data_IF_286950037758
#
_entry.id   IF_286950037758
#
_cell.length_a   1.000
_cell.length_b   1.000
_cell.length_c   1.000
_cell.angle_alpha   90.00
_cell.angle_beta   90.00
_cell.angle_gamma   90.00
#
_symmetry.space_group_name_H-M   'P 1'
#
loop_
_entity.id
_entity.type
_entity.pdbx_description
1 polymer ?
#
# COMPACT_ATOMS: atom_id res chain seq x y z
N UNK A 1 -16.32 -40.36 29.50
CA UNK A 1 -16.26 -39.18 29.08
C UNK A 1 -16.68 -39.18 27.52
N UNK A 2 -17.59 -38.27 26.80
CA UNK A 2 -17.96 -38.81 25.43
C UNK A 2 -16.61 -37.83 24.53
N UNK A 3 -16.98 -38.20 23.41
CA UNK A 3 -15.64 -37.75 22.31
C UNK A 3 -15.32 -36.31 22.19
N UNK A 4 -14.39 -35.99 21.77
CA UNK A 4 -13.65 -35.00 21.07
C UNK A 4 -14.94 -33.65 21.04
N UNK A 5 -15.47 -34.12 19.49
CA UNK A 5 -16.35 -33.52 19.09
C UNK A 5 -17.68 -32.81 19.61
N UNK A 6 -18.03 -33.90 21.13
CA UNK A 6 -19.17 -33.51 22.54
C UNK A 6 -18.42 -32.54 23.17
N UNK A 7 -16.81 -32.27 23.18
CA UNK A 7 -16.43 -31.18 23.75
C UNK A 7 -16.39 -30.06 23.27
N UNK A 8 -16.04 -30.08 21.66
CA UNK A 8 -16.22 -29.00 21.02
C UNK A 8 -17.57 -28.09 20.98
N UNK A 9 -18.40 -28.99 21.11
CA UNK A 9 -19.93 -28.42 20.86
C UNK A 9 -20.79 -27.84 22.06
N UNK A 10 -19.95 -28.22 23.17
CA UNK A 10 -20.06 -27.90 24.32
C UNK A 10 -19.24 -26.58 24.43
N UNK A 11 -17.89 -26.56 24.33
CA UNK A 11 -17.50 -24.82 24.08
C UNK A 11 -17.75 -24.05 23.25
N UNK A 12 -18.71 -24.28 22.05
CA UNK A 12 -18.95 -23.68 21.32
C UNK A 12 -20.25 -22.94 21.77
N UNK A 13 -20.82 -23.74 22.75
CA UNK A 13 -22.07 -23.20 22.85
C UNK A 13 -22.22 -22.43 24.16
N UNK A 14 -21.17 -22.86 24.81
CA UNK A 14 -20.36 -22.12 25.87
C UNK A 14 -19.88 -20.23 25.95
N UNK A 15 -19.21 -19.94 24.87
CA UNK A 15 -19.23 -19.06 24.41
C UNK A 15 -20.61 -18.42 23.02
N UNK A 16 -21.08 -18.89 22.43
CA UNK A 16 -22.32 -18.14 22.57
C UNK A 16 -23.23 -17.33 23.52
N UNK A 17 -23.24 -18.50 24.46
CA UNK A 17 -23.67 -18.06 25.63
C UNK A 17 -23.55 -16.83 26.04
N UNK A 18 -22.29 -17.05 26.52
CA UNK A 18 -21.48 -15.68 27.40
C UNK A 18 -21.17 -14.38 26.11
N UNK A 19 -21.89 -14.96 24.84
CA UNK A 19 -22.13 -13.33 23.83
C UNK A 19 -22.85 -12.72 23.40
N UNK A 20 -24.22 -13.31 23.76
CA UNK A 20 -25.16 -12.78 23.48
C UNK A 20 -26.60 -12.69 24.13
N UNK A 21 -26.41 -13.58 25.57
CA UNK A 21 -26.74 -13.16 27.10
C UNK A 21 -28.32 -14.33 26.89
N UNK A 22 -28.79 -13.71 27.25
CA UNK A 22 -30.05 -14.69 27.41
C UNK A 22 -31.54 -14.52 26.67
N UNK A 23 -31.18 -13.92 25.19
CA UNK A 23 -32.56 -12.87 24.71
C UNK A 23 -32.68 -13.64 23.04
N UNK A 24 -31.87 -14.69 22.73
CA UNK A 24 -31.68 -14.82 21.61
C UNK A 24 -32.62 -16.27 21.34
N UNK A 25 -32.70 -16.13 19.73
CA UNK A 25 -34.02 -17.77 19.82
C UNK A 25 -33.13 -18.49 19.22
N UNK A 26 -31.69 -18.77 19.50
CA UNK A 26 -30.62 -19.49 20.00
C UNK A 26 -30.24 -20.31 20.98
N UNK A 27 -30.88 -19.95 22.02
CA UNK A 27 -30.85 -19.78 23.29
C UNK A 27 -31.40 -21.52 24.29
N UNK A 28 -32.59 -21.75 23.14
CA UNK A 28 -33.24 -23.23 23.80
C UNK A 28 -32.33 -24.53 23.27
N UNK A 29 -31.78 -23.95 22.26
CA UNK A 29 -30.88 -25.10 21.24
C UNK A 29 -29.18 -25.07 22.60
N UNK A 30 -28.92 -24.44 22.95
CA UNK A 30 -27.99 -24.25 23.45
C UNK A 30 -28.07 -24.83 24.86
N UNK A 31 -28.80 -24.04 25.87
CA UNK A 31 -29.05 -24.80 26.98
C UNK A 31 -29.52 -25.83 26.80
N UNK A 32 -30.34 -26.44 25.85
CA UNK A 32 -30.43 -27.56 25.79
C UNK A 32 -29.22 -28.90 25.16
N UNK A 33 -28.39 -28.29 24.60
CA UNK A 33 -26.89 -29.03 24.55
C UNK A 33 -25.80 -28.90 26.00
N UNK A 34 -26.21 -28.12 26.48
CA UNK A 34 -25.09 -27.79 27.85
C UNK A 34 -26.19 -28.74 28.87
N UNK A 35 -27.48 -28.84 29.06
CA UNK A 35 -27.82 -29.44 30.18
C UNK A 35 -27.51 -30.84 30.02
N UNK A 36 -27.68 -31.50 28.77
CA UNK A 36 -27.57 -32.56 28.37
C UNK A 36 -25.98 -32.97 27.98
N UNK A 37 -24.80 -32.52 27.76
CA UNK A 37 -23.82 -32.84 27.58
C UNK A 37 -22.65 -32.16 28.56
N UNK A 38 -22.97 -31.06 28.88
CA UNK A 38 -21.94 -30.33 29.84
C UNK A 38 -21.16 -31.36 30.82
N UNK A 39 -21.99 -32.05 32.30
CA UNK A 39 -21.30 -32.84 32.80
C UNK A 39 -20.37 -34.17 32.24
N UNK A 40 -20.71 -34.50 31.16
CA UNK A 40 -20.48 -35.63 30.15
C UNK A 40 -19.19 -35.42 29.43
N UNK A 41 -18.60 -34.48 28.95
CA UNK A 41 -17.35 -34.23 28.48
C UNK A 41 -16.28 -33.65 29.15
N UNK A 42 -15.19 -33.70 28.58
CA UNK A 42 -13.59 -33.22 29.24
C UNK A 42 -13.58 -31.63 29.23
N UNK A 43 -13.90 -31.41 30.33
CA UNK A 43 -13.69 -29.69 30.70
C UNK A 43 -12.62 -29.21 30.15
N UNK A 44 -11.75 -29.52 30.01
CA UNK A 44 -10.50 -28.75 29.65
C UNK A 44 -10.48 -28.61 28.26
N UNK A 45 -11.09 -29.67 27.55
CA UNK A 45 -11.43 -29.03 26.29
C UNK A 45 -12.64 -28.55 25.76
N UNK A 46 -13.73 -28.80 26.40
CA UNK A 46 -14.18 -27.69 26.24
C UNK A 46 -14.53 -26.32 26.74
N UNK A 47 -13.39 -26.12 27.93
CA UNK A 47 -12.53 -25.09 28.20
C UNK A 47 -11.86 -24.17 26.94
N UNK A 48 -11.07 -24.86 26.52
CA UNK A 48 -10.42 -24.62 25.05
C UNK A 48 -11.42 -23.91 23.76
N UNK A 49 -12.18 -24.99 23.97
CA UNK A 49 -12.94 -24.83 22.36
C UNK A 49 -13.51 -23.72 23.07
N UNK A 50 -14.16 -23.68 24.08
CA UNK A 50 -14.93 -21.77 24.14
C UNK A 50 -14.11 -20.69 24.57
N UNK A 51 -12.78 -20.95 24.81
CA UNK A 51 -12.00 -19.44 24.70
C UNK A 51 -11.11 -19.03 23.33
N UNK A 52 -11.41 -20.36 22.72
CA UNK A 52 -11.39 -19.98 21.32
C UNK A 52 -12.09 -19.26 19.76
N UNK A 53 -13.44 -19.54 20.88
CA UNK A 53 -14.36 -19.04 19.97
C UNK A 53 -14.81 -18.00 20.50
N UNK A 54 -14.34 -17.39 21.58
CA UNK A 54 -14.49 -16.35 22.35
C UNK A 54 -13.29 -15.50 21.55
N UNK A 55 -12.56 -16.09 21.34
CA UNK A 55 -11.32 -15.26 20.83
C UNK A 55 -11.58 -14.61 19.40
N UNK A 56 -12.12 -16.01 18.66
CA UNK A 56 -12.66 -15.48 16.77
C UNK A 56 -13.56 -14.83 16.50
N UNK A 57 -13.89 -14.00 17.87
CA UNK A 57 -14.98 -12.81 17.28
C UNK A 57 -14.70 -12.14 18.09
N UNK A 58 -13.72 -11.23 19.02
CA UNK A 58 -13.07 -10.61 19.92
C UNK A 58 -12.58 -9.66 18.73
N UNK A 59 -13.23 -8.06 19.19
CA UNK A 59 -12.69 -7.20 17.99
C UNK A 59 -11.78 -6.51 18.59
N UNK A 60 -12.24 -5.97 20.30
CA UNK A 60 -11.47 -4.97 20.78
C UNK A 60 -9.64 -5.45 20.82
N UNK A 61 -9.03 -4.97 20.80
CA UNK A 61 -7.47 -5.24 21.28
C UNK A 61 -6.99 -5.55 22.39
N UNK A 62 -7.61 -5.12 23.23
CA UNK A 62 -7.15 -5.47 24.78
C UNK A 62 -8.20 -6.83 25.13
N UNK A 63 -9.65 -6.83 24.38
CA UNK A 63 -9.55 -8.34 25.20
C UNK A 63 -9.42 -9.05 24.36
N UNK A 64 -9.41 -9.20 23.67
CA UNK A 64 -8.13 -9.98 22.62
C UNK A 64 -7.40 -10.64 22.94
N UNK A 65 -6.14 -9.30 23.25
CA UNK A 65 -4.66 -9.87 24.23
C UNK A 65 -5.13 -10.41 25.15
N UNK A 66 -6.05 -10.29 26.01
CA UNK A 66 -6.40 -10.98 27.38
C UNK A 66 -6.37 -12.76 27.11
N UNK A 67 -7.68 -13.17 26.04
CA UNK A 67 -8.04 -14.34 25.69
C UNK A 67 -7.09 -14.67 24.65
N UNK A 68 -5.76 -14.33 24.49
CA UNK A 68 -4.75 -14.93 23.89
C UNK A 68 -3.94 -15.56 24.87
N UNK A 69 -3.87 -14.42 26.09
CA UNK A 69 -2.87 -14.90 27.30
C UNK A 69 -3.62 -16.23 27.82
N UNK A 70 -4.90 -16.39 27.64
CA UNK A 70 -5.61 -17.83 28.59
C UNK A 70 -5.67 -18.39 27.60
N UNK A 71 -5.41 -18.69 26.49
CA UNK A 71 -5.63 -19.27 25.33
C UNK A 71 -4.31 -20.00 25.84
N UNK A 72 -3.00 -19.17 25.37
CA UNK A 72 -1.52 -19.54 26.00
C UNK A 72 -1.64 -20.36 26.78
N UNK A 73 -1.97 -19.89 27.98
CA UNK A 73 -1.89 -20.97 29.91
C UNK A 73 -2.22 -22.41 29.63
N UNK A 74 -3.50 -22.20 28.81
CA UNK A 74 -4.67 -23.01 28.76
C UNK A 74 -4.03 -24.72 27.59
N UNK A 75 -3.83 -23.70 26.83
CA UNK A 75 -3.62 -23.83 25.41
C UNK A 75 -2.16 -25.60 26.05
N UNK A 76 -2.40 -26.22 26.56
CA UNK A 76 -1.50 -27.64 27.13
C UNK A 76 -1.12 -28.39 25.42
N UNK A 77 -0.36 -28.21 25.41
CA UNK A 77 0.34 -29.54 23.85
C UNK A 77 -0.19 -30.64 23.71
N UNK A 78 -0.88 -31.89 24.74
CA UNK A 78 -1.68 -32.51 24.52
C UNK A 78 -3.61 -32.25 24.05
N UNK A 79 -3.83 -31.06 24.96
CA UNK A 79 -5.06 -30.53 24.61
C UNK A 79 -5.48 -30.44 22.89
N UNK A 80 -4.29 -29.27 22.75
CA UNK A 80 -4.60 -29.19 21.27
C UNK A 80 -4.42 -29.78 20.07
N UNK A 81 -3.33 -30.93 20.93
CA UNK A 81 -2.84 -32.33 19.41
C UNK A 81 -4.09 -32.98 19.26
N UNK A 82 -5.04 -33.27 20.94
CA UNK A 82 -5.90 -33.74 20.80
C UNK A 82 -7.48 -33.28 19.69
N UNK A 83 -7.21 -31.55 19.52
CA UNK A 83 -8.34 -30.85 18.99
C UNK A 83 -7.72 -30.72 17.81
N UNK A 84 -6.61 -30.62 17.01
CA UNK A 84 -6.24 -30.11 15.99
C UNK A 84 -7.09 -30.87 14.73
N UNK A 85 -7.52 -31.82 14.08
CA UNK A 85 -8.19 -32.27 13.28
C UNK A 85 -9.79 -31.02 13.10
N UNK A 86 -10.01 -31.11 14.59
CA UNK A 86 -11.06 -30.02 14.46
C UNK A 86 -10.39 -28.34 14.29
N UNK A 87 -9.89 -28.61 14.74
CA UNK A 87 -9.42 -26.96 14.29
C UNK A 87 -9.02 -26.87 13.20
N UNK A 88 -8.35 -27.65 12.43
CA UNK A 88 -8.18 -27.95 10.95
C UNK A 88 -9.67 -27.61 10.03
N UNK A 89 -10.06 -28.35 10.77
CA UNK A 89 -11.69 -28.54 9.72
C UNK A 89 -12.49 -27.12 10.09
N UNK A 90 -12.16 -26.63 11.32
CA UNK A 90 -13.43 -25.51 11.89
C UNK A 90 -12.50 -24.07 11.62
N UNK A 91 -11.12 -24.21 11.30
CA UNK A 91 -10.07 -23.10 11.44
C UNK A 91 -10.22 -21.76 10.22
N UNK A 92 -11.15 -22.02 9.34
CA UNK A 92 -11.67 -21.19 8.29
C UNK A 92 -12.68 -20.09 9.06
N UNK A 93 -13.08 -20.86 10.04
CA UNK A 93 -14.28 -19.51 10.89
C UNK A 93 -13.48 -19.02 12.24
N UNK A 94 -12.44 -19.44 12.64
CA UNK A 94 -11.47 -19.03 13.35
C UNK A 94 -10.08 -17.81 13.12
N UNK A 95 -10.59 -17.38 11.87
CA UNK A 95 -9.49 -16.45 11.03
C UNK A 95 -8.32 -16.57 11.40
N UNK A 96 -8.20 -17.98 11.27
CA UNK A 96 -6.18 -18.55 10.99
C UNK A 96 -5.76 -18.39 12.51
N UNK A 97 -6.29 -18.49 13.33
CA UNK A 97 -5.85 -18.61 15.12
C UNK A 97 -5.49 -20.27 15.01
N UNK A 98 -5.50 -20.95 14.23
CA UNK A 98 -5.37 -22.14 14.20
C UNK A 98 -4.19 -22.16 13.90
N UNK A 99 -3.69 -21.46 12.39
CA UNK A 99 -1.93 -21.19 11.92
C UNK A 99 -1.47 -20.87 13.25
N UNK A 100 -1.82 -19.15 13.41
CA UNK A 100 -0.80 -19.00 14.69
C UNK A 100 -0.57 -19.54 15.57
N UNK A 101 -1.24 -20.36 16.06
CA UNK A 101 -1.29 -20.84 17.30
C UNK A 101 -0.08 -22.19 16.69
N UNK A 102 -0.64 -23.34 16.28
CA UNK A 102 -0.67 -24.57 15.90
C UNK A 102 0.79 -24.08 15.36
N UNK A 103 1.19 -23.54 14.77
CA UNK A 103 2.67 -23.62 14.18
C UNK A 103 3.90 -23.10 15.37
N UNK A 104 3.69 -21.93 16.10
CA UNK A 104 4.64 -22.12 17.60
C UNK A 104 4.16 -23.15 18.27
N UNK A 105 3.17 -24.25 18.41
CA UNK A 105 3.23 -24.89 19.46
C UNK A 105 3.78 -26.18 18.79
N UNK A 106 3.87 -26.71 17.50
CA UNK A 106 3.92 -27.47 16.90
C UNK A 106 5.60 -27.23 16.83
N UNK A 107 6.57 -26.45 16.80
CA UNK A 107 7.98 -26.05 17.28
C UNK A 107 8.55 -26.20 17.87
N UNK A 108 7.61 -26.00 19.45
CA UNK A 108 8.29 -26.28 20.91
C UNK A 108 8.00 -27.63 20.96
N UNK A 109 6.82 -28.42 20.43
CA UNK A 109 6.21 -29.49 21.09
C UNK A 109 6.12 -30.25 20.13
N UNK A 110 6.91 -31.51 20.34
CA UNK A 110 7.06 -32.60 19.89
C UNK A 110 5.37 -33.59 19.60
N UNK A 111 4.60 -33.37 20.44
CA UNK A 111 3.09 -34.02 20.30
C UNK A 111 2.49 -33.49 19.45
N UNK A 112 2.54 -32.09 19.29
CA UNK A 112 1.81 -31.04 18.42
C UNK A 112 2.33 -31.80 17.00
N UNK A 113 3.73 -31.43 16.83
CA UNK A 113 4.03 -31.55 15.52
C UNK A 113 3.66 -33.47 14.85
N UNK A 114 3.84 -33.93 15.81
CA UNK A 114 3.20 -35.33 15.33
C UNK A 114 1.38 -35.62 15.05
N UNK A 115 0.87 -34.52 16.16
CA UNK A 115 -0.58 -34.47 15.92
C UNK A 115 -0.57 -34.13 14.00
N UNK A 116 0.06 -32.87 14.16
CA UNK A 116 -0.06 -32.38 12.47
C UNK A 116 0.35 -33.66 11.38
N UNK A 117 1.48 -33.90 11.64
CA UNK A 117 2.05 -35.39 10.71
C UNK A 117 1.01 -36.49 10.85
N UNK A 118 -0.22 -36.16 11.49
CA UNK A 118 -0.90 -37.16 11.46
C UNK A 118 -2.36 -36.71 10.39
N UNK A 119 -2.53 -36.00 10.88
CA UNK A 119 -3.58 -34.71 10.30
C UNK A 119 -3.32 -34.86 8.41
N UNK A 120 -2.27 -34.97 8.21
CA UNK A 120 -1.71 -34.45 6.86
C UNK A 120 -1.80 -35.75 6.40
N UNK A 121 -2.33 -36.80 6.63
CA UNK A 121 -2.44 -38.15 6.63
C UNK A 121 -4.33 -38.12 6.44
N UNK A 122 -4.81 -37.39 7.27
CA UNK A 122 -6.48 -37.55 7.27
C UNK A 122 -7.30 -37.60 5.84
N UNK A 123 -8.00 -38.62 6.25
CA UNK A 123 -9.13 -38.47 4.71
C UNK A 123 -10.22 -37.97 5.05
N UNK A 124 -10.09 -36.69 5.43
CA UNK A 124 -10.84 -35.09 5.43
C UNK A 124 -9.83 -34.31 4.58
N UNK A 125 -9.96 -34.37 3.47
CA UNK A 125 -9.63 -33.09 2.27
C UNK A 125 -8.99 -32.21 2.94
N UNK A 126 -10.27 -31.34 3.60
CA UNK A 126 -9.61 -29.99 4.35
C UNK A 126 -8.32 -29.81 5.20
N UNK A 127 -8.76 -31.29 5.78
CA UNK A 127 -8.00 -31.37 7.13
C UNK A 127 -6.40 -31.93 6.43
N UNK A 128 -6.60 -32.52 5.80
CA UNK A 128 -5.20 -33.05 4.55
C UNK A 128 -4.24 -32.03 4.63
N UNK A 129 -4.58 -30.94 3.49
CA UNK A 129 -4.15 -30.18 2.79
C UNK A 129 -3.87 -28.90 3.99
N UNK A 130 -4.44 -28.67 4.82
CA UNK A 130 -3.99 -27.74 6.26
C UNK A 130 -3.15 -28.15 6.54
N UNK A 131 -3.12 -29.22 7.29
CA UNK A 131 -1.66 -30.07 8.11
C UNK A 131 -0.65 -29.90 7.24
N UNK A 132 -0.82 -30.50 5.93
CA UNK A 132 0.47 -30.30 4.66
C UNK A 132 0.82 -29.12 4.73
N UNK A 133 0.35 -28.14 4.61
CA UNK A 133 0.68 -26.84 4.81
C UNK A 133 1.38 -26.57 5.62
N UNK A 134 0.74 -26.76 7.26
CA UNK A 134 1.42 -26.23 8.20
C UNK A 134 2.81 -26.99 8.54
N UNK A 135 2.67 -28.45 7.82
CA UNK A 135 4.46 -29.18 7.87
C UNK A 135 5.42 -28.30 6.62
N UNK A 136 4.72 -28.05 5.64
CA UNK A 136 5.43 -27.45 5.08
C UNK A 136 5.90 -25.71 5.79
N UNK A 137 5.43 -25.32 6.29
CA UNK A 137 5.86 -24.22 7.31
C UNK A 137 6.57 -24.60 8.21
N UNK A 138 6.70 -25.57 9.09
CA UNK A 138 7.64 -26.35 9.75
C UNK A 138 8.58 -26.51 9.34
N UNK A 139 9.00 -27.62 8.19
CA UNK A 139 10.04 -28.01 7.44
C UNK A 139 10.88 -26.79 6.81
N UNK A 140 10.48 -25.59 6.65
CA UNK A 140 11.61 -24.63 6.26
C UNK A 140 12.77 -24.34 6.59
N UNK A 141 14.25 -23.85 5.57
CA UNK A 141 15.55 -23.25 6.27
C UNK A 141 15.43 -22.27 6.58
N UNK A 142 13.93 -21.44 6.42
CA UNK A 142 14.18 -20.00 7.20
C UNK A 142 14.53 -19.93 8.45
N UNK A 143 14.57 -18.41 9.22
CA UNK A 143 13.94 -18.30 10.57
C UNK A 143 12.73 -18.70 10.83
N UNK A 144 12.54 -19.33 11.80
CA UNK A 144 11.17 -19.51 12.13
C UNK A 144 9.93 -17.88 12.47
N UNK A 145 10.57 -17.17 12.85
CA UNK A 145 9.76 -15.95 13.11
C UNK A 145 9.68 -15.25 11.53
N UNK A 146 10.53 -15.61 10.46
CA UNK A 146 10.37 -14.97 9.19
C UNK A 146 9.09 -15.83 8.46
N UNK A 147 8.86 -17.42 9.13
CA UNK A 147 8.25 -17.95 8.31
C UNK A 147 6.66 -17.80 9.04
N UNK A 148 6.60 -17.97 9.97
CA UNK A 148 5.64 -17.14 11.07
C UNK A 148 4.80 -16.32 10.00
N UNK A 149 5.39 -15.06 10.45
CA UNK A 149 5.24 -13.90 9.77
C UNK A 149 4.82 -13.99 7.67
N UNK A 150 5.40 -14.49 7.18
CA UNK A 150 4.86 -14.91 5.47
C UNK A 150 3.47 -15.56 5.99
N UNK A 151 3.59 -16.77 6.59
CA UNK A 151 1.97 -17.36 6.48
C UNK A 151 0.97 -16.98 7.22
N UNK A 152 0.89 -15.74 8.13
CA UNK A 152 -0.03 -15.15 8.64
C UNK A 152 -0.26 -13.83 7.67
N UNK A 153 0.82 -13.75 7.22
CA UNK A 153 0.58 -11.91 6.44
C UNK A 153 -0.01 -12.75 5.02
N UNK A 154 0.02 -13.94 4.37
CA UNK A 154 -0.59 -14.51 3.64
C UNK A 154 -1.96 -14.87 3.84
N UNK A 155 -2.31 -15.16 4.81
CA UNK A 155 -3.39 -15.41 5.62
C UNK A 155 -4.30 -14.40 5.73
N UNK A 156 -3.72 -13.35 6.19
CA UNK A 156 -4.64 -11.82 5.99
C UNK A 156 -4.76 -11.58 5.25
N UNK A 157 -4.20 -11.86 3.98
CA UNK A 157 -4.04 -10.99 2.79
C UNK A 157 -4.94 -11.95 1.67
N UNK A 158 -5.28 -13.59 1.91
CA UNK A 158 -6.01 -14.33 1.39
C UNK A 158 -7.91 -13.64 1.82
N UNK A 159 -8.06 -13.35 3.00
CA UNK A 159 -9.06 -12.67 3.84
C UNK A 159 -9.74 -11.80 3.28
N UNK A 160 -8.62 -10.79 2.50
CA UNK A 160 -9.58 -9.69 1.90
C UNK A 160 -9.91 -9.99 0.61
N UNK A 161 -10.96 -9.50 0.43
CA UNK A 161 -11.54 -9.67 -0.65
C UNK A 161 -10.66 -9.04 -2.05
N UNK A 162 -10.12 -8.45 -1.70
CA UNK A 162 -8.98 -7.12 -2.47
C UNK A 162 -7.93 -7.61 -2.32
N UNK A 163 -6.66 -8.74 -3.38
CA UNK A 163 -4.65 -8.66 -2.63
C UNK A 163 -4.18 -7.01 -2.41
N UNK A 164 -3.48 -7.18 -1.27
CA UNK A 164 -2.84 -6.03 -0.87
C UNK A 164 -3.16 -5.03 -1.75
N UNK A 165 -4.22 -3.83 -1.64
CA UNK A 165 -4.69 -2.88 -2.47
C UNK A 165 -3.12 -1.74 -2.27
N UNK A 166 -1.92 -1.84 -2.72
CA UNK A 166 -1.24 -1.09 -2.56
C UNK A 166 -0.71 0.31 -2.76
N UNK A 167 -2.42 0.71 -3.24
CA UNK A 167 -2.76 1.95 -3.32
C UNK A 167 -4.49 1.88 -2.18
N UNK A 168 -4.94 1.23 -1.66
CA UNK A 168 -5.73 1.50 -1.06
C UNK A 168 -5.66 1.15 0.56
N UNK A 169 -6.32 1.86 1.72
CA UNK A 169 -6.19 1.99 3.09
C UNK A 169 -5.84 0.85 3.40
N UNK A 170 -4.93 0.76 4.78
CA UNK A 170 -4.39 2.05 5.58
C UNK A 170 -3.14 2.54 4.96
N UNK A 171 -1.89 2.23 4.12
CA UNK A 171 -1.42 2.60 3.58
C UNK A 171 -0.66 2.07 1.50
N UNK A 172 -0.75 2.81 0.88
CA UNK A 172 -1.01 3.74 -0.32
C UNK A 172 0.85 3.09 -1.00
N UNK A 173 1.85 3.01 0.05
CA UNK A 173 2.98 3.14 -0.49
C UNK A 173 3.87 1.92 0.40
N UNK A 174 5.23 1.54 -0.33
CA UNK A 174 6.04 0.89 0.56
C UNK A 174 6.11 0.96 2.09
N UNK A 175 6.09 2.49 2.18
CA UNK A 175 6.33 2.97 3.68
C UNK A 175 5.45 2.08 4.60
N UNK A 176 4.00 1.77 4.45
CA UNK A 176 2.95 1.15 5.28
C UNK A 176 2.95 1.63 6.22
N UNK A 177 2.69 3.27 6.32
CA UNK A 177 2.82 4.22 7.14
C UNK A 177 1.52 5.08 6.66
N UNK A 178 0.35 5.29 7.05
CA UNK A 178 -0.86 5.75 7.04
C UNK A 178 -1.05 7.54 7.02
N UNK A 179 -0.22 7.66 8.50
CA UNK A 179 0.29 8.73 9.33
C UNK A 179 1.50 9.83 8.16
N UNK A 180 2.08 8.79 7.78
CA UNK A 180 3.22 9.74 7.52
C UNK A 180 3.00 10.00 5.25
N UNK A 181 2.14 8.79 5.10
CA UNK A 181 1.31 9.26 3.54
C UNK A 181 0.45 10.21 3.67
N UNK A 182 -0.58 10.30 5.02
CA UNK A 182 -1.17 11.45 4.87
C UNK A 182 -0.64 12.84 4.91
N UNK A 183 0.74 12.71 5.93
CA UNK A 183 1.29 14.48 5.88
C UNK A 183 2.03 14.65 4.35
N UNK A 184 2.35 13.51 3.71
CA UNK A 184 3.05 14.01 1.85
C UNK A 184 1.82 14.33 1.62
N UNK A 185 0.68 13.78 1.28
CA UNK A 185 -0.41 13.86 0.51
C UNK A 185 -1.07 15.56 0.96
N UNK A 186 -1.09 15.88 2.56
CA UNK A 186 -1.44 17.06 2.82
C UNK A 186 -0.87 17.89 2.47
N UNK A 187 0.61 18.28 2.47
CA UNK A 187 1.49 19.09 2.35
C UNK A 187 1.05 19.57 0.32
N UNK A 188 1.46 18.25 -0.54
CA UNK A 188 1.56 18.38 -0.99
C UNK A 188 0.03 18.78 -1.99
N UNK A 189 -1.11 18.75 -1.11
CA UNK A 189 -2.37 19.87 -1.41
C UNK A 189 -2.24 20.96 -0.85
N UNK A 190 -1.67 21.13 -0.32
CA UNK A 190 -1.59 22.53 0.34
C UNK A 190 -0.87 23.29 -0.73
N UNK A 191 0.22 22.95 -0.93
CA UNK A 191 0.97 23.59 -2.25
C UNK A 191 0.33 23.88 -3.65
N UNK A 192 -0.05 22.75 -3.74
CA UNK A 192 -1.47 23.03 -5.11
C UNK A 192 -2.17 23.78 -4.98
N UNK A 193 -3.17 23.95 -4.02
CA UNK A 193 -4.23 24.41 -3.48
C UNK A 193 -3.45 26.08 -3.51
N UNK A 194 -2.56 26.65 -2.75
CA UNK A 194 -1.89 27.76 -2.65
C UNK A 194 -1.85 28.23 -4.18
N UNK A 195 -0.85 27.26 -4.64
CA UNK A 195 -0.68 27.55 -6.58
C UNK A 195 -1.82 28.25 -7.23
N UNK A 196 -2.51 27.27 -7.29
CA UNK A 196 -4.54 27.28 -7.34
C UNK A 196 -5.07 28.43 -7.50
N UNK A 197 -4.79 29.16 -6.32
CA UNK A 197 -5.48 30.35 -5.32
C UNK A 197 -4.49 31.62 -6.05
N UNK A 198 -3.10 31.57 -6.55
CA UNK A 198 -2.52 32.53 -7.58
C UNK A 198 -2.56 32.30 -9.13
N UNK A 199 -3.19 31.34 -9.64
CA UNK A 199 -3.26 31.19 -11.11
C UNK A 199 -4.17 32.53 -11.50
N UNK A 200 -4.77 32.74 -10.99
CA UNK A 200 -5.35 34.02 -11.39
C UNK A 200 -4.59 35.29 -12.16
N UNK A 201 -3.69 35.81 -11.20
CA UNK A 201 -2.52 36.96 -11.30
C UNK A 201 -1.23 36.35 -12.18
N UNK A 202 -0.86 35.24 -12.40
CA UNK A 202 0.17 34.70 -12.84
C UNK A 202 -0.44 33.82 -14.37
N UNK A 203 -1.70 34.02 -14.62
CA UNK A 203 -2.26 33.63 -16.12
C UNK A 203 -1.30 34.03 -16.98
N UNK A 204 -1.13 35.13 -17.20
CA UNK A 204 -0.34 35.75 -18.17
C UNK A 204 1.58 35.51 -18.51
N UNK A 205 1.82 34.92 -17.30
CA UNK A 205 2.88 34.56 -16.95
C UNK A 205 3.86 33.62 -18.22
N UNK A 206 5.04 33.45 -18.00
CA UNK A 206 5.59 32.02 -19.14
C UNK A 206 5.29 30.56 -17.96
N UNK A 207 4.81 29.69 -18.79
CA UNK A 207 4.60 28.08 -18.07
C UNK A 207 6.10 27.76 -17.77
N UNK A 208 6.89 28.43 -17.76
CA UNK A 208 8.10 28.30 -16.95
C UNK A 208 8.55 28.53 -15.28
N UNK A 209 7.89 30.29 -15.14
CA UNK A 209 7.23 30.93 -14.39
C UNK A 209 6.17 29.98 -12.84
N UNK A 210 5.61 29.41 -14.27
CA UNK A 210 4.12 28.73 -13.28
C UNK A 210 5.15 27.39 -12.68
N UNK A 211 5.75 26.92 -13.44
CA UNK A 211 6.37 25.73 -13.02
C UNK A 211 7.00 26.12 -11.55
N UNK A 212 8.40 26.61 -11.83
CA UNK A 212 9.00 27.34 -11.20
C UNK A 212 8.24 27.73 -9.54
N UNK A 213 6.84 28.26 -9.35
CA UNK A 213 6.43 28.93 -8.64
C UNK A 213 5.66 27.81 -7.50
N UNK A 214 4.78 26.64 -8.89
CA UNK A 214 4.55 25.15 -7.65
C UNK A 214 5.49 24.90 -7.23
N UNK A 215 6.80 24.27 -7.89
CA UNK A 215 7.84 23.50 -7.25
C UNK A 215 8.53 24.50 -6.27
N UNK A 216 8.35 25.90 -6.11
CA UNK A 216 8.83 26.50 -4.81
C UNK A 216 7.67 26.29 -3.24
N UNK A 217 6.16 26.06 -4.25
CA UNK A 217 5.14 26.11 -3.41
C UNK A 217 5.34 24.42 -2.41
N UNK A 218 5.81 23.29 -3.07
CA UNK A 218 5.87 21.88 -2.98
C UNK A 218 7.48 22.36 -2.19
N UNK A 219 8.26 22.22 -2.64
CA UNK A 219 9.87 22.61 -1.70
C UNK A 219 9.18 23.46 -0.44
N UNK A 220 8.55 24.25 -0.26
CA UNK A 220 8.17 25.14 0.95
C UNK A 220 7.07 24.23 2.11
N UNK A 221 6.41 23.88 1.74
CA UNK A 221 5.17 22.61 2.12
C UNK A 221 6.21 21.21 3.00
N UNK A 222 7.09 20.56 2.20
CA UNK A 222 7.71 19.44 2.28
C UNK A 222 8.74 20.04 3.48
N UNK A 223 9.33 21.01 3.20
CA UNK A 223 10.61 21.84 4.11
C UNK A 223 9.58 22.16 6.02
N UNK A 224 8.55 22.85 5.96
CA UNK A 224 7.16 22.66 6.49
C UNK A 224 7.08 21.46 7.82
N UNK A 225 6.76 20.43 6.69
CA UNK A 225 6.65 19.27 7.65
C UNK A 225 7.18 18.88 8.89
N UNK A 226 6.65 18.61 9.79
CA UNK A 226 6.90 19.15 11.20
C UNK A 226 8.00 17.67 11.61
N UNK A 227 9.48 18.22 12.36
CA UNK A 227 10.49 17.66 12.66
C UNK A 227 9.40 16.77 13.44
N UNK A 228 8.18 15.98 13.63
CA UNK A 228 7.41 15.05 14.51
C UNK A 228 7.36 14.08 13.83
N UNK A 229 8.03 13.59 12.41
CA UNK A 229 8.40 12.50 12.40
C UNK A 229 8.69 11.81 12.84
N UNK A 230 9.89 12.48 13.96
CA UNK A 230 10.86 11.72 14.49
C UNK A 230 9.91 10.85 15.74
N UNK A 231 8.68 11.01 16.18
CA UNK A 231 7.77 10.66 17.30
C UNK A 231 7.48 8.87 16.81
N UNK A 232 7.61 8.54 15.83
CA UNK A 232 7.86 7.30 15.04
C UNK A 232 9.24 6.79 14.97
N UNK A 233 10.24 7.21 15.02
CA UNK A 233 12.10 6.81 14.34
C UNK A 233 12.28 6.98 13.37
N UNK A 234 11.31 7.61 12.25
CA UNK A 234 11.27 7.71 10.85
C UNK A 234 11.41 9.06 10.76
N UNK A 235 12.84 9.60 9.83
CA UNK A 235 12.92 10.52 9.62
C UNK A 235 12.32 10.75 8.03
N UNK A 236 11.00 11.28 7.80
CA UNK A 236 9.81 11.27 6.79
C UNK A 236 10.66 11.87 5.43
N UNK A 237 10.02 11.58 4.11
CA UNK A 237 10.39 12.11 2.76
C UNK A 237 10.34 13.62 2.90
N UNK A 238 11.83 13.84 2.84
CA UNK A 238 12.12 15.33 2.30
C UNK A 238 12.39 15.64 0.81
N UNK A 239 11.15 16.59 0.65
CA UNK A 239 11.53 17.16 -1.23
C UNK A 239 12.85 18.02 -1.23
N UNK A 240 13.90 17.82 -1.67
CA UNK A 240 14.81 18.98 -2.42
C UNK A 240 14.18 19.60 -3.96
N UNK A 241 14.16 20.51 -3.98
CA UNK A 241 13.49 21.22 -5.40
C UNK A 241 15.23 21.72 -5.80
N UNK A 242 15.79 21.56 -7.02
CA UNK A 242 17.18 22.04 -7.43
C UNK A 242 16.61 22.72 -8.78
N UNK A 243 16.83 24.05 -9.71
CA UNK A 243 16.80 24.97 -10.46
C UNK A 243 17.87 24.91 -11.29
N UNK A 244 18.31 24.64 -12.23
CA UNK A 244 19.45 24.98 -12.98
C UNK A 244 19.07 26.21 -14.60
N UNK A 245 19.57 27.16 -14.07
CA UNK A 245 19.72 28.04 -15.40
C UNK A 245 20.38 27.22 -16.51
N UNK A 246 19.50 27.43 -17.33
CA UNK A 246 19.63 26.89 -18.88
C UNK A 246 19.63 27.74 -19.90
N UNK A 247 21.10 27.79 -20.98
CA UNK A 247 21.50 28.63 -21.99
C UNK A 247 20.30 28.75 -22.41
N UNK A 248 20.14 30.17 -23.63
CA UNK A 248 19.39 29.89 -25.14
C UNK A 248 19.54 29.08 -25.84
N UNK A 249 20.69 28.31 -26.11
CA UNK A 249 21.45 27.41 -26.95
C UNK A 249 20.94 25.85 -26.63
N UNK A 250 21.06 25.88 -25.49
CA UNK A 250 20.75 24.22 -24.53
C UNK A 250 18.89 24.03 -24.70
N UNK A 251 17.95 25.22 -24.58
CA UNK A 251 16.55 25.62 -25.00
C UNK A 251 15.79 24.29 -26.15
N UNK A 252 17.11 24.80 -26.96
CA UNK A 252 16.33 23.96 -28.76
C UNK A 252 16.39 22.45 -28.10
N UNK A 253 16.99 22.16 -27.42
CA UNK A 253 17.52 20.04 -27.02
C UNK A 253 17.15 19.80 -26.05
N UNK A 254 16.09 21.01 -25.00
CA UNK A 254 14.97 20.18 -23.95
C UNK A 254 14.16 19.11 -24.32
N UNK A 255 14.31 17.88 -24.11
CA UNK A 255 13.35 17.11 -24.36
C UNK A 255 11.84 16.93 -23.15
N UNK A 256 12.78 17.41 -21.62
CA UNK A 256 11.81 17.59 -20.99
C UNK A 256 11.82 18.90 -19.65
N UNK A 257 10.66 19.41 -19.13
CA UNK A 257 11.03 20.69 -18.09
C UNK A 257 11.73 20.59 -16.77
N UNK A 258 11.18 19.06 -16.15
CA UNK A 258 11.27 18.49 -14.72
C UNK A 258 11.69 17.14 -15.03
N UNK A 259 12.94 16.63 -13.87
CA UNK A 259 13.37 15.62 -14.07
C UNK A 259 13.10 15.32 -12.66
N UNK A 260 13.04 14.15 -12.58
CA UNK A 260 12.71 13.82 -10.97
C UNK A 260 13.64 12.41 -10.85
N UNK A 261 14.10 12.58 -9.13
CA UNK A 261 14.76 11.67 -8.82
C UNK A 261 14.07 11.38 -7.58
N UNK A 262 13.78 10.01 -7.31
CA UNK A 262 13.52 9.45 -5.75
C UNK A 262 14.47 8.48 -5.22
N UNK A 263 15.48 9.31 -4.15
CA UNK A 263 16.63 8.28 -3.49
C UNK A 263 15.60 8.11 -2.58
N UNK A 264 15.81 6.55 -2.18
CA UNK A 264 15.14 5.68 -1.03
C UNK A 264 16.60 5.23 -0.28
N UNK A 265 16.74 5.37 1.12
CA UNK A 265 17.33 4.95 1.93
C UNK A 265 17.24 4.28 3.28
N UNK A 266 17.36 3.05 3.34
CA UNK A 266 16.71 2.50 4.44
C UNK A 266 17.66 1.41 4.63
N UNK A 267 18.66 1.64 5.57
CA UNK A 267 19.92 1.08 6.23
C UNK A 267 19.37 -0.61 6.46
N UNK A 268 20.22 -1.47 5.92
CA UNK A 268 20.07 -2.88 6.13
C UNK A 268 18.89 -3.45 5.74
N UNK A 269 17.88 -2.42 4.94
CA UNK A 269 17.12 -3.20 3.96
C UNK A 269 17.01 -3.21 2.51
N UNK A 270 16.91 -1.44 2.02
CA UNK A 270 16.44 -1.06 0.67
C UNK A 270 17.25 -0.02 0.51
N UNK A 271 17.81 0.09 -0.35
CA UNK A 271 18.78 1.17 -1.44
C UNK A 271 17.89 0.98 -2.94
N UNK A 272 17.19 2.28 -3.09
CA UNK A 272 17.15 2.53 -4.17
C UNK A 272 17.08 3.85 -4.85
N UNK A 273 17.46 3.79 -6.06
CA UNK A 273 17.30 5.32 -6.95
C UNK A 273 16.49 5.10 -7.98
N UNK A 274 15.73 5.84 -8.40
CA UNK A 274 14.68 6.09 -9.59
C UNK A 274 14.58 7.26 -10.08
N UNK A 275 14.50 7.30 -11.87
CA UNK A 275 14.49 8.74 -12.02
C UNK A 275 13.25 8.66 -13.34
N UNK A 276 12.48 10.18 -13.27
CA UNK A 276 11.33 9.86 -14.27
C UNK A 276 12.03 11.65 -15.34
N UNK A 277 10.57 11.60 -16.01
CA UNK A 277 10.17 13.31 -16.56
C UNK A 277 9.03 13.31 -16.65
N UNK A 278 9.02 14.75 -16.37
CA UNK A 278 8.05 15.43 -16.58
C UNK A 278 7.63 16.67 -17.37
N UNK A 279 6.75 16.84 -18.24
CA UNK A 279 6.76 17.91 -19.42
C UNK A 279 5.36 18.64 -18.69
N UNK A 280 5.97 19.90 -18.41
CA UNK A 280 4.88 20.66 -18.04
C UNK A 280 3.87 21.44 -19.24
N UNK A 281 2.82 21.59 -18.94
CA UNK A 281 1.76 22.30 -20.56
C UNK A 281 0.74 22.78 -20.04
N UNK A 282 0.67 24.24 -19.94
CA UNK A 282 -0.42 25.43 -19.54
C UNK A 282 -1.90 24.96 -20.52
N UNK A 283 -2.84 25.48 -19.93
CA UNK A 283 -4.09 25.70 -20.58
C UNK A 283 -4.27 26.44 -21.52
N UNK A 284 -4.52 26.35 -22.75
CA UNK A 284 -5.27 28.09 -23.78
C UNK A 284 -6.08 28.47 -23.33
N UNK A 285 -6.96 27.99 -22.07
CA UNK A 285 -7.61 28.97 -20.91
C UNK A 285 -7.30 29.94 -20.96
N UNK A 286 -5.98 29.66 -20.01
CA UNK A 286 -5.06 30.79 -19.68
C UNK A 286 -4.62 31.94 -20.31
N UNK A 287 -4.62 31.75 -21.71
CA UNK A 287 -4.00 32.59 -22.50
C UNK A 287 -4.97 33.92 -22.95
N UNK A 288 -4.36 35.22 -23.07
CA UNK A 288 -4.88 36.56 -22.70
C UNK A 288 -6.64 36.82 -23.67
N UNK A 289 -7.43 36.79 -23.17
CA UNK A 289 -8.72 37.05 -24.36
C UNK A 289 -9.55 35.59 -24.16
N UNK A 290 -8.80 34.56 -23.39
CA UNK A 290 -9.89 32.86 -23.50
C UNK A 290 -9.88 32.84 -22.08
N UNK A 291 -10.39 33.42 -21.11
CA UNK A 291 -10.84 33.51 -19.70
C UNK A 291 -12.27 32.84 -20.06
N UNK A 292 -12.22 31.41 -18.96
CA UNK A 292 -13.88 30.79 -19.36
C UNK A 292 -13.67 29.78 -20.53
N UNK A 293 -13.13 29.51 -21.62
CA UNK A 293 -12.58 28.87 -21.78
C UNK A 293 -12.72 27.12 -21.82
N UNK A 294 -13.19 26.35 -22.12
CA UNK A 294 -13.06 25.06 -22.16
C UNK A 294 -10.69 24.88 -21.94
N UNK A 295 -10.59 23.54 -21.28
CA UNK A 295 -9.18 23.42 -21.16
C UNK A 295 -8.81 22.70 -21.85
N UNK A 296 -7.71 22.77 -22.52
CA UNK A 296 -7.14 22.52 -23.58
C UNK A 296 -5.20 22.91 -24.18
N UNK A 297 -4.39 22.02 -24.06
CA UNK A 297 -3.01 21.89 -24.19
C UNK A 297 -2.22 21.41 -25.58
N UNK A 298 -1.43 22.02 -26.43
CA UNK A 298 -0.72 21.92 -27.26
C UNK A 298 0.42 20.85 -27.13
N UNK A 299 0.01 19.65 -27.81
CA UNK A 299 1.38 18.51 -27.24
C UNK A 299 2.40 18.89 -28.43
N UNK A 300 4.05 18.69 -28.50
CA UNK A 300 4.55 18.93 -29.51
C UNK A 300 5.10 17.34 -29.78
N UNK A 301 4.99 16.58 -31.10
CA UNK A 301 5.23 15.22 -31.33
C UNK A 301 6.22 14.31 -30.68
N UNK A 302 7.44 15.31 -31.64
CA UNK A 302 8.84 15.12 -31.19
C UNK A 302 9.07 14.65 -29.98
N UNK A 303 8.82 16.09 -28.92
CA UNK A 303 8.86 16.28 -27.82
C UNK A 303 8.47 14.98 -26.47
N UNK A 304 6.84 14.55 -27.27
CA UNK A 304 6.45 13.47 -26.91
C UNK A 304 7.13 12.45 -26.33
N UNK A 305 7.60 11.76 -28.28
CA UNK A 305 8.82 10.47 -28.39
C UNK A 305 9.64 10.60 -27.54
N UNK A 306 10.33 11.93 -27.71
CA UNK A 306 11.46 12.11 -26.99
C UNK A 306 11.37 11.60 -25.60
N UNK A 307 10.55 11.81 -25.19
CA UNK A 307 10.29 11.28 -23.70
C UNK A 307 10.23 10.13 -23.17
N UNK A 308 9.14 9.48 -24.05
CA UNK A 308 9.13 8.36 -24.32
C UNK A 308 10.06 7.14 -24.20
N UNK A 309 10.99 7.27 -24.80
CA UNK A 309 12.26 6.72 -24.94
C UNK A 309 13.39 7.09 -24.47
N UNK A 310 12.73 7.86 -23.20
CA UNK A 310 13.96 8.33 -22.10
C UNK A 310 13.26 7.71 -20.87
N UNK A 311 11.90 7.41 -20.97
CA UNK A 311 11.45 6.57 -19.76
C UNK A 311 9.49 6.86 -19.92
N UNK A 312 9.50 5.53 -19.88
CA UNK A 312 7.94 5.02 -20.63
C UNK A 312 7.02 5.24 -19.41
N UNK A 313 7.68 5.91 -17.96
CA UNK A 313 6.66 6.01 -17.15
C UNK A 313 6.36 7.77 -17.01
N UNK A 314 7.17 8.69 -17.96
CA UNK A 314 7.10 10.32 -18.13
C UNK A 314 5.60 10.74 -18.33
N UNK A 315 5.37 11.70 -17.55
CA UNK A 315 4.06 12.17 -17.50
C UNK A 315 4.23 13.35 -17.78
N UNK A 316 2.67 14.17 -18.31
CA UNK A 316 2.78 15.73 -18.34
C UNK A 316 1.42 16.33 -17.33
N UNK A 317 2.22 16.80 -16.75
CA UNK A 317 1.76 17.87 -15.97
C UNK A 317 0.64 18.80 -16.54
N UNK A 318 -0.64 18.92 -16.37
CA UNK A 318 -1.12 19.57 -17.51
C UNK A 318 -1.72 20.60 -16.47
N UNK A 319 -1.51 22.35 -16.26
CA UNK A 319 -2.32 23.58 -15.49
C UNK A 319 -3.12 23.63 -16.26
N UNK A 320 -4.49 23.48 -15.38
CA UNK A 320 -5.76 23.79 -15.86
C UNK A 320 -6.03 25.26 -15.46
N UNK A 321 -6.94 25.56 -16.65
CA UNK A 321 -7.31 27.27 -15.73
C UNK A 321 -7.70 27.84 -14.84
N UNK A 322 -8.30 26.67 -14.06
CA UNK A 322 -9.06 26.34 -12.47
C UNK A 322 -7.33 26.78 -11.78
N UNK A 323 -6.19 26.28 -12.25
CA UNK A 323 -4.88 26.38 -11.53
C UNK A 323 -4.58 25.15 -11.09
N UNK A 324 -5.92 24.33 -10.92
CA UNK A 324 -5.48 22.58 -10.84
C UNK A 324 -4.61 22.06 -11.69
N UNK A 325 -3.53 20.78 -11.07
CA UNK A 325 -2.50 20.22 -11.74
C UNK A 325 -3.10 18.90 -12.19
N UNK A 326 -3.76 18.66 -13.54
CA UNK A 326 -3.76 17.36 -13.95
C UNK A 326 -2.59 16.55 -14.13
N UNK A 327 -2.35 15.64 -13.92
CA UNK A 327 -0.70 14.60 -14.27
C UNK A 327 -1.21 13.28 -14.21
N UNK A 328 -0.82 13.08 -16.35
CA UNK A 328 -1.68 12.42 -17.36
C UNK A 328 0.00 11.62 -17.79
N UNK A 329 0.14 10.39 -18.49
CA UNK A 329 0.41 8.98 -18.88
C UNK A 329 0.96 9.74 -19.66
N UNK A 330 2.43 10.08 -20.57
CA UNK A 330 3.17 10.70 -21.88
C UNK A 330 2.37 9.38 -22.52
N UNK A 331 2.12 8.12 -22.30
CA UNK A 331 2.12 7.09 -23.84
C UNK A 331 0.48 6.69 -23.70
N UNK A 332 -0.02 7.37 -22.40
CA UNK A 332 -1.59 7.66 -22.97
C UNK A 332 -1.89 9.03 -24.46
N UNK A 333 -1.35 9.96 -24.02
CA UNK A 333 -1.25 10.97 -24.82
C UNK A 333 -0.76 10.94 -26.51
N UNK A 334 0.21 9.93 -26.32
CA UNK A 334 0.68 9.07 -27.63
C UNK A 334 -0.25 7.99 -28.46
N UNK A 335 -0.81 7.79 -27.39
CA UNK A 335 -2.65 6.84 -27.88
C UNK A 335 -3.04 7.83 -28.45
N UNK A 336 -3.92 8.88 -28.00
CA UNK A 336 -4.32 10.15 -27.94
C UNK A 336 -3.87 10.81 -29.74
N UNK A 337 -2.82 11.20 -29.98
CA UNK A 337 -2.25 11.28 -31.15
C UNK A 337 -2.29 10.34 -32.26
N UNK A 338 -1.99 9.19 -32.02
CA UNK A 338 -2.43 7.92 -32.86
C UNK A 338 -3.73 7.59 -33.29
N UNK A 339 -4.95 8.76 -32.50
CA UNK A 339 -6.30 8.25 -32.66
C UNK A 339 -6.41 10.06 -33.51
N UNK A 340 -6.05 10.97 -33.31
CA UNK A 340 -6.59 12.19 -33.50
C UNK A 340 -5.68 12.78 -34.44
N UNK A 341 -4.24 13.06 -34.54
CA UNK A 341 -3.20 13.90 -35.07
C UNK A 341 -2.77 13.38 -36.25
N UNK A 342 -3.37 14.63 -36.97
CA UNK A 342 -2.69 14.37 -38.88
C UNK A 342 -1.68 14.13 -39.03
N UNK A 343 -1.41 13.03 -39.88
CA UNK A 343 0.09 12.62 -40.04
C UNK A 343 1.07 13.78 -40.41
N UNK A 344 0.79 15.07 -41.20
CA UNK A 344 1.68 15.49 -41.25
C UNK A 344 2.06 16.92 -40.45
N UNK A 345 1.00 16.42 -38.95
CA UNK A 345 1.18 17.82 -38.03
C UNK A 345 2.32 17.15 -36.85
N UNK A 346 2.84 18.73 -36.78
CA UNK A 346 4.15 18.69 -35.65
C UNK A 346 3.32 18.23 -34.22
N UNK A 347 2.08 18.79 -34.00
CA UNK A 347 1.59 19.04 -32.86
C UNK A 347 0.13 18.57 -32.87
N UNK A 348 -0.71 18.43 -31.39
CA UNK A 348 -1.81 18.03 -31.47
C UNK A 348 -2.10 18.75 -30.80
N UNK A 349 -4.09 19.05 -30.66
CA UNK A 349 -4.30 19.82 -29.15
C UNK A 349 -5.31 18.27 -28.54
N UNK A 350 -5.12 18.52 -27.30
CA UNK A 350 -5.92 17.25 -26.86
C UNK A 350 -6.61 18.50 -25.25
N UNK A 351 -8.49 18.08 -25.45
CA UNK A 351 -8.93 18.67 -24.52
C UNK A 351 -9.16 18.12 -23.15
N UNK A 352 -9.80 18.78 -22.07
CA UNK A 352 -10.23 18.33 -20.47
C UNK A 352 -10.81 16.48 -20.82
N UNK A 353 -11.75 16.90 -21.74
CA UNK A 353 -13.03 15.07 -21.55
C UNK A 353 -11.54 14.33 -22.20
N UNK A 354 -11.31 14.72 -23.19
CA UNK A 354 -10.22 13.54 -23.22
C UNK A 354 -8.85 12.65 -22.18
N UNK A 355 -8.96 13.60 -21.46
CA UNK A 355 -7.65 13.17 -20.00
C UNK A 355 -8.13 13.15 -18.82
N UNK A 356 -9.69 13.26 -18.39
CA UNK A 356 -10.08 13.25 -17.43
C UNK A 356 -10.54 11.81 -16.26
N UNK A 357 -9.93 10.97 -17.56
CA UNK A 357 -10.52 9.64 -17.23
C UNK A 357 -9.29 8.96 -16.69
N UNK A 358 -7.97 9.06 -17.37
CA UNK A 358 -6.39 8.99 -16.96
C UNK A 358 -5.94 9.97 -16.03
N UNK A 359 -5.90 11.02 -15.91
CA UNK A 359 -5.64 12.04 -15.03
C UNK A 359 -5.59 11.65 -13.59
N UNK A 360 -4.63 11.86 -13.00
CA UNK A 360 -4.69 11.75 -11.22
C UNK A 360 -4.57 13.02 -11.02
N UNK A 361 -4.72 13.86 -9.78
CA UNK A 361 -4.14 15.19 -9.03
C UNK A 361 -2.96 14.68 -8.54
N UNK A 362 -2.18 15.80 -8.47
CA UNK A 362 -0.71 15.97 -8.19
C UNK A 362 -0.25 15.13 -6.78
N UNK A 363 -1.47 15.22 -5.96
CA UNK A 363 -0.82 14.52 -4.25
C UNK A 363 -0.48 13.06 -4.55
N UNK A 364 -1.74 12.47 -5.46
CA UNK A 364 -2.27 11.14 -5.95
C UNK A 364 -0.30 10.67 -6.75
N UNK A 365 -0.20 11.42 -7.40
CA UNK A 365 0.88 11.25 -8.12
C UNK A 365 2.13 11.16 -7.39
N UNK A 366 2.55 12.04 -6.50
CA UNK A 366 3.60 12.37 -6.14
C UNK A 366 3.76 11.41 -5.08
N UNK A 367 2.73 10.96 -4.32
CA UNK A 367 2.54 10.22 -2.71
C UNK A 367 2.47 8.89 -3.31
N UNK A 368 1.69 8.19 -4.19
CA UNK A 368 0.75 7.05 -4.14
C UNK A 368 1.79 6.66 -5.73
N UNK A 369 2.18 7.41 -6.71
CA UNK A 369 2.91 7.09 -7.83
C UNK A 369 4.52 7.26 -7.85
N UNK A 370 4.75 8.13 -7.23
CA UNK A 370 6.50 8.18 -7.06
C UNK A 370 6.55 7.59 -5.98
N UNK A 371 6.68 8.30 -4.67
CA UNK A 371 6.93 7.30 -3.33
C UNK A 371 6.77 6.10 -3.51
N UNK A 372 5.61 5.92 -3.53
CA UNK A 372 4.83 4.37 -3.52
C UNK A 372 6.02 2.99 -5.09
N UNK A 373 7.07 4.28 -5.64
CA UNK A 373 7.48 3.57 -6.46
C UNK A 373 7.19 2.79 -7.69
N UNK A 374 5.85 2.85 -8.27
CA UNK A 374 4.88 2.53 -9.31
C UNK A 374 5.60 2.93 -10.05
N UNK A 375 5.91 4.35 -10.77
CA UNK A 375 6.56 5.07 -11.49
C UNK A 375 8.24 5.43 -11.53
N UNK A 376 9.07 5.83 -12.28
CA UNK A 376 10.47 5.68 -12.87
C UNK A 376 11.04 4.46 -12.87
N UNK A 377 12.15 4.90 -13.55
CA UNK A 377 13.01 3.39 -14.07
C UNK A 377 14.63 3.93 -13.28
N UNK A 378 15.22 2.86 -12.46
CA UNK A 378 16.45 2.87 -11.92
C UNK A 378 17.67 2.76 -13.41
N UNK A 379 17.08 2.80 -14.72
CA UNK A 379 18.41 2.96 -15.72
C UNK A 379 19.02 3.72 -16.01
N UNK A 380 20.26 3.76 -15.70
CA UNK A 380 21.30 4.30 -16.24
C UNK A 380 20.66 5.75 -17.69
N UNK A 381 20.31 5.33 -18.23
CA UNK A 381 20.04 6.21 -19.11
C UNK A 381 18.62 7.27 -18.58
N UNK A 382 17.88 6.66 -17.91
CA UNK A 382 16.81 7.18 -17.29
C UNK A 382 17.51 8.38 -15.95
N UNK A 383 17.80 7.95 -15.54
CA UNK A 383 18.69 8.53 -14.35
C UNK A 383 19.69 10.00 -14.75
N UNK A 384 20.29 9.91 -15.73
CA UNK A 384 21.08 10.66 -16.52
C UNK A 384 20.28 11.84 -16.90
N UNK A 385 19.02 11.52 -18.00
CA UNK A 385 18.28 12.35 -18.61
C UNK A 385 17.45 13.18 -17.17
N UNK A 386 17.11 12.30 -16.26
CA UNK A 386 16.20 13.05 -14.74
C UNK A 386 17.28 13.60 -14.35
N UNK A 387 18.58 13.67 -14.09
CA UNK A 387 19.59 14.74 -13.28
C UNK A 387 19.87 15.74 -14.19
N UNK A 388 19.70 15.46 -15.47
CA UNK A 388 20.01 16.55 -16.78
C UNK A 388 21.76 16.60 -16.89
N UNK A 389 22.35 15.06 -16.65
CA UNK A 389 23.50 15.17 -17.06
C UNK A 389 23.54 14.30 -18.36
N UNK A 390 22.56 13.97 -18.70
CA UNK A 390 22.68 13.36 -20.35
C UNK A 390 22.78 14.31 -21.13
N UNK A 391 23.36 13.48 -22.01
CA UNK A 391 23.58 14.46 -23.68
C UNK A 391 22.64 15.33 -24.23
N UNK A 392 21.06 14.59 -24.19
CA UNK A 392 20.30 14.66 -25.42
C UNK A 392 19.12 14.82 -24.41
N UNK A 393 19.15 15.10 -23.43
CA UNK A 393 17.62 15.26 -22.56
C UNK A 393 18.41 16.35 -21.25
N UNK A 394 18.04 17.04 -21.29
CA UNK A 394 18.60 18.20 -19.40
C UNK A 394 17.57 19.17 -19.55
N UNK A 395 16.50 18.56 -18.64
CA UNK A 395 15.26 19.43 -17.42
C UNK A 395 16.15 20.33 -17.05
N UNK A 396 15.02 21.52 -16.94
CA UNK A 396 15.71 22.70 -16.72
C UNK A 396 15.31 22.89 -14.79
N UNK A 397 14.05 22.17 -14.59
CA UNK A 397 14.06 22.03 -13.13
C UNK A 397 14.35 20.13 -12.78
N UNK A 398 14.80 19.96 -11.59
CA UNK A 398 15.23 19.30 -10.49
C UNK A 398 14.78 18.51 -9.25
N UNK A 399 13.75 17.86 -9.27
CA UNK A 399 12.84 17.29 -8.48
C UNK A 399 13.70 16.35 -7.32
N UNK A 400 14.02 16.34 -6.38
CA UNK A 400 14.59 15.00 -5.67
C UNK A 400 13.90 14.88 -4.72
N UNK A 401 13.45 13.55 -4.42
CA UNK A 401 12.65 12.70 -3.08
C UNK A 401 13.61 12.28 -2.59
N UNK A 402 13.57 12.50 -1.65
CA UNK A 402 14.90 11.64 -0.58
C UNK A 402 13.87 11.14 0.48
N UNK A 403 13.65 9.87 0.57
CA UNK A 403 13.30 8.88 1.76
C UNK A 403 14.32 7.82 2.50
N UNK A 404 14.05 8.70 3.69
CA UNK A 404 15.51 8.07 4.64
C UNK A 404 15.03 7.32 5.99
N UNK A 405 14.71 5.91 5.76
CA UNK A 405 13.70 5.42 7.39
C UNK A 405 15.47 5.07 8.26
N UNK A 406 15.55 6.08 9.48
CA UNK A 406 16.46 5.83 10.41
C UNK A 406 16.48 4.34 11.15
N UNK A 407 17.64 3.65 11.38
CA UNK A 407 17.44 2.44 11.94
C UNK A 407 17.39 3.38 13.61
N UNK A 408 16.09 2.42 14.16
CA UNK A 408 16.32 2.76 16.35
C UNK A 408 17.54 1.53 16.32
N UNK A 409 18.54 2.61 16.62
CA UNK A 409 19.35 1.60 17.76
C UNK A 409 18.44 1.06 19.01
N UNK A 410 17.75 -0.15 19.43
CA UNK A 410 17.41 -0.33 19.88
C UNK A 410 18.73 -0.86 20.99
N UNK A 411 18.55 0.39 22.25
CA UNK A 411 19.40 0.49 23.39
C UNK A 411 18.90 -0.75 24.41
#
# INVERSE_FOLDING_TARGET
MLPVPCAVAVGLARAHQQREGPRNRHEMWTSRLLDRLDSHVDQRLAQLWRDLALLAGERDPVAASGLRRMLEKQARPVLWARSLEWLLLLGRHLEDLDVALTVPLADKHRIVRQAVNRSSRSTILPVQLRAAGLLAALEGTRPFEERLLDVLSASVDAHRDQFPRPLAAPASTWLADHDLEGLVRGATRRAAAEFASTMHDLGAAEEEQETATLLAGLAGEFTALPAHTRVAGVAGPHLRVGHRTVTKKEERANGADIGVVVDVRVPGRLQLRTGDLIQVKKSAALAPGRAGREDSWTVKRRQLHDLLEHSASSVYWLICGTGDVLVVPAKFLAAVEGATARPSSQQFTVGYTAVRHTAVAIEQYLTDLLVGLWLGSSSERTLKAAQGTGRTTRPRFALTIDVVLEQHMEG
#
